data_IF_251189828209
#
_entry.id   IF_251189828209
#
_cell.length_a   1.000
_cell.length_b   1.000
_cell.length_c   1.000
_cell.angle_alpha   90.00
_cell.angle_beta   90.00
_cell.angle_gamma   90.00
#
_symmetry.space_group_name_H-M   'P 1'
#
loop_
_entity.id
_entity.type
_entity.pdbx_description
1 polymer ?
#
# COMPACT_ATOMS: atom_id res chain seq x y z
N UNK A 1 21.44 0.26 -30.53
CA UNK A 1 21.57 -0.64 -29.79
C UNK A 1 21.19 -1.45 -27.80
N UNK A 2 20.02 -1.73 -27.78
CA UNK A 2 19.61 -1.58 -26.31
C UNK A 2 18.34 -2.50 -26.73
N UNK A 3 18.27 -3.70 -26.53
CA UNK A 3 16.92 -4.53 -26.71
C UNK A 3 16.33 -4.45 -25.06
N UNK A 4 15.02 -3.66 -24.78
CA UNK A 4 14.42 -3.52 -23.74
C UNK A 4 13.49 -5.04 -23.75
N UNK A 5 13.97 -5.96 -22.65
CA UNK A 5 12.93 -6.68 -22.14
C UNK A 5 11.87 -6.08 -21.71
N UNK A 6 10.70 -6.47 -22.24
CA UNK A 6 9.67 -6.39 -21.78
C UNK A 6 9.20 -7.49 -20.92
N UNK A 7 8.81 -7.26 -19.81
CA UNK A 7 8.67 -8.15 -18.54
C UNK A 7 7.22 -7.62 -18.19
N UNK A 8 6.27 -8.93 -18.25
CA UNK A 8 4.82 -8.31 -18.54
C UNK A 8 4.32 -9.45 -17.02
N UNK A 9 3.75 -8.99 -16.02
CA UNK A 9 3.20 -9.54 -14.89
C UNK A 9 2.10 -9.87 -14.90
N UNK A 10 1.32 -11.35 -15.61
CA UNK A 10 0.20 -11.65 -15.29
C UNK A 10 -0.57 -11.90 -13.70
N UNK A 11 -0.87 -10.45 -13.59
CA UNK A 11 -1.51 -11.20 -12.03
C UNK A 11 -2.91 -11.82 -12.16
N UNK A 12 -3.06 -12.83 -11.02
CA UNK A 12 -3.74 -13.37 -10.89
C UNK A 12 -5.02 -14.02 -11.75
N UNK A 13 -5.12 -15.42 -11.82
CA UNK A 13 -6.09 -16.44 -12.85
C UNK A 13 -6.43 -17.32 -11.95
N UNK A 14 -7.75 -17.07 -11.19
CA UNK A 14 -8.39 -18.17 -10.31
C UNK A 14 -9.04 -19.22 -11.19
N UNK A 15 -8.94 -20.48 -10.99
CA UNK A 15 -9.18 -21.57 -12.17
C UNK A 15 -10.19 -22.21 -11.06
N UNK A 16 -11.56 -22.82 -11.34
CA UNK A 16 -12.30 -23.55 -11.01
C UNK A 16 -12.57 -24.89 -11.84
N UNK A 17 -12.33 -25.87 -11.05
CA UNK A 17 -12.31 -27.22 -11.08
C UNK A 17 -13.96 -27.68 -11.50
N UNK A 18 -14.18 -28.66 -11.86
CA UNK A 18 -15.71 -29.18 -12.18
C UNK A 18 -15.52 -30.77 -12.30
N UNK A 19 -15.80 -31.53 -10.66
CA UNK A 19 -15.38 -33.17 -11.10
C UNK A 19 -17.26 -33.17 -11.60
N UNK A 20 -16.59 -34.65 -12.00
CA UNK A 20 -17.69 -35.26 -12.37
C UNK A 20 -19.29 -35.29 -11.84
N UNK A 21 -18.70 -35.26 -10.53
CA UNK A 21 -20.38 -35.34 -9.29
C UNK A 21 -20.30 -34.22 -9.02
N UNK A 22 -20.27 -32.93 -9.72
CA UNK A 22 -20.96 -30.96 -9.80
C UNK A 22 -20.22 -30.65 -8.31
N UNK A 23 -19.47 -31.48 -7.30
CA UNK A 23 -18.55 -30.58 -6.55
C UNK A 23 -17.36 -29.78 -7.64
N UNK A 24 -17.73 -27.94 -6.67
CA UNK A 24 -16.60 -27.22 -6.73
C UNK A 24 -15.84 -27.19 -6.16
N UNK A 25 -14.38 -27.55 -6.09
CA UNK A 25 -13.06 -27.26 -5.58
C UNK A 25 -12.66 -25.82 -6.05
N UNK A 26 -12.32 -24.41 -5.04
CA UNK A 26 -11.44 -23.75 -5.49
C UNK A 26 -10.09 -23.98 -4.58
N UNK A 27 -9.22 -23.67 -6.13
CA UNK A 27 -7.96 -23.46 -5.16
C UNK A 27 -7.00 -22.68 -5.35
N UNK A 28 -6.91 -21.47 -4.80
CA UNK A 28 -5.66 -20.02 -5.35
C UNK A 28 -4.20 -21.16 -5.79
N UNK A 29 -3.78 -20.78 -6.72
CA UNK A 29 -2.57 -20.97 -7.56
C UNK A 29 -2.02 -19.77 -7.88
N UNK A 30 -1.06 -19.12 -7.45
CA UNK A 30 0.18 -18.28 -7.78
C UNK A 30 1.31 -19.32 -8.49
N UNK A 31 1.09 -18.35 -9.68
CA UNK A 31 2.00 -18.59 -10.89
C UNK A 31 3.38 -18.18 -10.87
N UNK A 32 4.20 -18.39 -11.45
CA UNK A 32 5.41 -18.54 -11.54
C UNK A 32 6.35 -17.61 -12.91
N UNK A 33 7.34 -17.26 -12.54
CA UNK A 33 8.08 -16.21 -13.29
C UNK A 33 8.22 -17.02 -15.11
N UNK A 34 8.01 -15.66 -15.98
CA UNK A 34 7.80 -15.89 -17.77
C UNK A 34 9.40 -15.66 -17.79
N UNK A 35 10.31 -15.67 -17.78
CA UNK A 35 11.08 -15.20 -19.09
C UNK A 35 11.50 -15.51 -20.62
N UNK A 36 11.26 -14.62 -21.85
CA UNK A 36 11.93 -15.15 -22.70
C UNK A 36 12.88 -14.23 -23.14
N UNK A 37 13.94 -14.84 -24.29
CA UNK A 37 14.83 -14.54 -24.67
C UNK A 37 14.42 -14.96 -26.49
N UNK A 38 14.19 -14.39 -27.53
CA UNK A 38 14.36 -14.35 -28.97
C UNK A 38 13.88 -13.26 -29.72
N UNK A 39 14.75 -13.48 -30.88
CA UNK A 39 15.03 -12.11 -31.64
C UNK A 39 14.20 -12.25 -32.89
N UNK A 40 14.04 -11.05 -33.52
CA UNK A 40 13.12 -10.07 -34.57
C UNK A 40 13.82 -10.65 -35.74
N UNK A 41 12.23 -11.02 -36.84
CA UNK A 41 11.95 -11.78 -37.83
C UNK A 41 10.43 -11.63 -38.23
N UNK A 42 9.95 -10.63 -39.59
CA UNK A 42 9.16 -10.84 -40.57
C UNK A 42 7.36 -9.88 -39.22
N UNK A 43 6.97 -8.79 -39.79
CA UNK A 43 5.73 -8.20 -39.86
C UNK A 43 4.84 -9.12 -40.55
N UNK A 44 3.64 -9.58 -40.29
CA UNK A 44 1.91 -9.26 -40.75
C UNK A 44 1.86 -11.13 -39.56
N UNK A 45 0.83 -11.09 -39.13
CA UNK A 45 -0.17 -12.23 -38.30
C UNK A 45 1.11 -13.34 -38.09
N UNK A 46 1.66 -13.08 -37.15
CA UNK A 46 2.09 -14.34 -35.98
C UNK A 46 1.67 -15.21 -35.09
N UNK A 47 1.19 -16.04 -35.08
CA UNK A 47 0.83 -17.04 -34.49
C UNK A 47 1.75 -17.01 -33.15
N UNK A 48 1.67 -16.80 -32.00
CA UNK A 48 3.09 -16.83 -31.36
C UNK A 48 2.62 -18.29 -30.40
N UNK A 49 3.18 -19.52 -30.24
CA UNK A 49 2.83 -20.59 -29.33
C UNK A 49 4.44 -19.74 -28.28
N UNK A 50 3.16 -20.38 -26.99
CA UNK A 50 3.54 -20.06 -25.71
C UNK A 50 3.67 -21.18 -25.23
N UNK A 51 5.23 -21.77 -25.08
CA UNK A 51 5.42 -23.00 -24.40
C UNK A 51 5.07 -22.54 -22.50
N UNK A 52 4.40 -22.84 -21.67
CA UNK A 52 4.07 -22.86 -20.48
C UNK A 52 4.62 -24.63 -19.91
N UNK A 53 5.65 -24.79 -19.15
CA UNK A 53 5.61 -25.70 -18.08
C UNK A 53 5.67 -25.59 -17.08
N UNK A 54 4.49 -26.14 -16.85
CA UNK A 54 3.52 -26.13 -15.16
C UNK A 54 4.52 -27.06 -14.34
N UNK A 55 4.99 -26.66 -13.02
CA UNK A 55 5.80 -28.22 -11.78
C UNK A 55 4.53 -28.28 -11.59
N UNK A 56 4.54 -29.68 -11.51
CA UNK A 56 3.13 -30.18 -10.65
C UNK A 56 3.99 -30.75 -9.51
N UNK A 57 3.85 -30.04 -8.70
CA UNK A 57 4.48 -30.35 -7.02
C UNK A 57 3.23 -30.12 -5.90
N UNK A 58 1.87 -30.22 -6.59
CA UNK A 58 0.63 -30.05 -5.76
C UNK A 58 -0.51 -31.56 -6.25
N UNK A 59 0.39 -32.58 -6.71
CA UNK A 59 -0.74 -33.55 -7.07
C UNK A 59 -0.37 -34.98 -5.84
N UNK A 60 -0.07 -34.63 -4.66
CA UNK A 60 -0.52 -35.97 -4.05
C UNK A 60 -1.89 -36.40 -3.51
N UNK A 61 -3.03 -35.55 -3.40
CA UNK A 61 -3.56 -35.43 -2.68
C UNK A 61 -5.38 -36.11 -3.84
N UNK A 62 -4.98 -36.30 -4.80
CA UNK A 62 -6.53 -37.08 -5.66
C UNK A 62 -5.98 -38.05 -6.45
N UNK A 63 -5.93 -38.99 -5.96
CA UNK A 63 -5.71 -40.78 -6.54
C UNK A 63 -7.39 -41.39 -6.17
N UNK A 64 -8.64 -40.67 -5.92
CA UNK A 64 -9.44 -41.45 -6.16
C UNK A 64 -10.58 -40.46 -6.78
N UNK A 65 -10.76 -40.75 -8.04
CA UNK A 65 -11.70 -40.23 -8.23
C UNK A 65 -11.09 -39.22 -9.80
N UNK A 66 -11.46 -39.93 -11.23
CA UNK A 66 -10.93 -39.63 -12.41
C UNK A 66 -10.67 -38.48 -12.98
N UNK A 67 -10.24 -38.22 -13.82
CA UNK A 67 -9.32 -36.97 -14.27
C UNK A 67 -10.46 -35.75 -14.88
N UNK A 68 -10.82 -34.59 -14.77
CA UNK A 68 -11.88 -33.89 -15.29
C UNK A 68 -11.74 -33.50 -16.80
N UNK A 69 -12.79 -34.37 -17.38
CA UNK A 69 -12.25 -34.05 -19.33
C UNK A 69 -12.56 -32.46 -19.79
N UNK A 70 -13.20 -31.52 -18.78
CA UNK A 70 -13.43 -29.95 -19.37
C UNK A 70 -13.08 -29.09 -17.96
N UNK A 71 -12.18 -28.01 -18.70
CA UNK A 71 -12.28 -26.66 -17.70
C UNK A 71 -12.29 -25.78 -18.21
N UNK A 72 -13.82 -24.92 -17.47
CA UNK A 72 -14.23 -24.02 -17.82
C UNK A 72 -13.15 -22.39 -16.90
N UNK A 73 -13.17 -21.74 -17.81
CA UNK A 73 -12.35 -20.25 -16.92
C UNK A 73 -13.75 -19.14 -17.70
N UNK A 74 -14.22 -18.89 -16.08
CA UNK A 74 -14.94 -17.59 -15.53
C UNK A 74 -14.33 -16.32 -15.33
N UNK A 75 -14.66 -15.66 -16.13
CA UNK A 75 -14.41 -14.25 -15.66
C UNK A 75 -14.97 -13.74 -14.27
N UNK A 76 -14.85 -13.53 -13.68
CA UNK A 76 -15.36 -12.88 -12.21
C UNK A 76 -14.89 -11.71 -11.76
N UNK A 77 -15.22 -9.96 -12.49
CA UNK A 77 -16.15 -9.16 -12.16
C UNK A 77 -14.60 -7.64 -12.37
N UNK A 78 -15.26 -6.44 -12.41
CA UNK A 78 -16.68 -5.78 -12.95
C UNK A 78 -16.66 -5.73 -14.43
N UNK A 79 -18.15 -5.57 -14.87
CA UNK A 79 -18.51 -5.07 -15.83
C UNK A 79 -18.52 -3.73 -16.08
N UNK A 80 -17.72 -3.25 -17.52
CA UNK A 80 -18.23 -2.14 -18.22
C UNK A 80 -18.87 -2.61 -19.45
N UNK A 81 -19.77 -2.93 -20.50
CA UNK A 81 -20.56 -2.83 -21.30
C UNK A 81 -20.16 -4.32 -22.38
N UNK A 82 -21.00 -4.92 -22.55
CA UNK A 82 -21.51 -6.17 -24.00
C UNK A 82 -21.08 -7.10 -24.01
N UNK A 83 -22.28 -8.10 -23.51
CA UNK A 83 -21.83 -10.16 -23.94
C UNK A 83 -21.38 -10.13 -25.22
N UNK A 84 -20.81 -10.83 -25.43
CA UNK A 84 -20.26 -11.73 -26.28
C UNK A 84 -19.82 -13.36 -25.90
N UNK A 85 -20.62 -14.14 -25.72
CA UNK A 85 -20.65 -15.62 -25.69
C UNK A 85 -20.50 -16.61 -26.84
N UNK A 86 -19.20 -17.15 -26.82
CA UNK A 86 -19.21 -18.21 -28.57
C UNK A 86 -18.49 -19.40 -27.67
N UNK A 87 -19.23 -20.16 -28.13
CA UNK A 87 -18.98 -21.63 -27.64
C UNK A 87 -18.32 -22.25 -29.17
N UNK A 88 -17.07 -23.51 -28.84
CA UNK A 88 -16.53 -23.70 -29.74
C UNK A 88 -16.80 -25.35 -29.58
N UNK A 89 -17.26 -25.48 -30.53
CA UNK A 89 -17.19 -27.74 -30.39
C UNK A 89 -16.27 -27.89 -32.10
N UNK A 90 -15.43 -29.43 -31.51
CA UNK A 90 -14.73 -29.76 -32.53
C UNK A 90 -14.58 -30.99 -32.25
N UNK A 91 -14.69 -32.03 -33.29
CA UNK A 91 -14.52 -32.85 -33.65
C UNK A 91 -13.11 -33.58 -34.07
N UNK A 92 -12.68 -35.15 -33.91
CA UNK A 92 -11.01 -35.55 -34.54
C UNK A 92 -11.47 -36.01 -35.56
N UNK A 93 -10.04 -36.64 -36.43
CA UNK A 93 -9.65 -37.40 -37.13
C UNK A 93 -8.84 -38.58 -36.20
N UNK A 94 -9.06 -39.31 -36.83
CA UNK A 94 -8.89 -41.06 -35.75
C UNK A 94 -7.35 -41.54 -37.09
N UNK A 95 -6.52 -42.03 -36.13
CA UNK A 95 -5.89 -43.37 -36.32
C UNK A 95 -4.46 -43.05 -35.56
N UNK A 96 -4.17 -44.50 -35.26
CA UNK A 96 -2.38 -45.04 -34.53
C UNK A 96 -2.10 -44.85 -33.80
N UNK A 97 -1.82 -45.83 -32.60
CA UNK A 97 -0.85 -46.54 -31.55
C UNK A 97 -0.16 -45.61 -31.23
N UNK A 98 -0.68 -46.45 -29.75
CA UNK A 98 0.60 -46.55 -28.25
C UNK A 98 1.03 -45.22 -27.74
N UNK A 99 0.19 -45.35 -26.48
CA UNK A 99 1.40 -45.12 -25.32
C UNK A 99 2.04 -43.73 -24.89
N UNK A 100 1.20 -42.84 -24.67
CA UNK A 100 1.51 -41.60 -23.88
C UNK A 100 0.64 -40.54 -23.79
N UNK A 101 0.21 -40.40 -22.50
CA UNK A 101 -1.12 -38.81 -22.62
C UNK A 101 -0.05 -37.65 -22.33
N UNK A 102 -0.20 -37.30 -23.61
CA UNK A 102 0.74 -36.02 -23.87
C UNK A 102 -0.34 -35.39 -23.87
N UNK A 103 -0.74 -34.21 -22.72
CA UNK A 103 -2.04 -33.11 -22.58
C UNK A 103 -1.34 -31.98 -23.13
N UNK A 104 -1.33 -31.51 -24.49
CA UNK A 104 -0.95 -30.44 -24.44
C UNK A 104 -1.79 -29.17 -24.33
N UNK A 105 -2.36 -27.93 -23.52
CA UNK A 105 -3.45 -27.06 -23.37
C UNK A 105 -2.64 -25.72 -24.80
N UNK A 106 -3.35 -25.87 -25.12
CA UNK A 106 -3.03 -24.34 -26.01
C UNK A 106 -3.97 -23.08 -25.30
N UNK A 107 -3.49 -22.07 -24.96
CA UNK A 107 -4.38 -20.63 -24.55
C UNK A 107 -4.28 -19.90 -25.23
N UNK A 108 -5.28 -19.78 -26.36
CA UNK A 108 -5.12 -18.32 -27.19
C UNK A 108 -5.16 -17.09 -26.53
N UNK A 109 -4.06 -16.71 -26.48
CA UNK A 109 -4.72 -15.06 -25.79
C UNK A 109 -4.68 -13.78 -26.70
N UNK A 110 -6.13 -13.34 -26.56
CA UNK A 110 -6.69 -11.96 -27.81
C UNK A 110 -5.60 -11.15 -27.31
N UNK A 111 -4.36 -10.80 -27.90
CA UNK A 111 -3.14 -9.21 -27.17
C UNK A 111 -4.31 -8.57 -28.42
N UNK A 112 -4.90 -7.30 -27.75
CA UNK A 112 -5.22 -6.15 -28.07
C UNK A 112 -4.05 -5.28 -28.88
N UNK A 113 -3.95 -5.23 -29.85
CA UNK A 113 -2.53 -3.93 -29.86
C UNK A 113 -3.31 -2.92 -29.65
N UNK A 114 -2.66 -2.13 -28.84
CA UNK A 114 -3.18 -0.93 -28.49
C UNK A 114 -2.80 0.40 -29.55
N UNK A 115 -3.19 0.88 -30.51
CA UNK A 115 -2.95 1.82 -31.75
C UNK A 115 -1.80 2.66 -30.83
N UNK A 116 -0.66 3.14 -31.30
CA UNK A 116 0.17 4.08 -30.38
C UNK A 116 -0.28 5.18 -29.97
N UNK A 117 -0.74 5.04 -28.86
CA UNK A 117 -1.36 5.86 -28.29
C UNK A 117 -0.94 7.42 -28.46
N UNK A 118 -0.90 8.85 -28.51
CA UNK A 118 -0.63 10.16 -28.70
C UNK A 118 0.47 10.37 -27.32
N UNK A 119 1.51 10.83 -27.18
CA UNK A 119 2.38 10.62 -25.95
C UNK A 119 1.87 11.16 -24.85
N UNK A 120 1.87 9.62 -24.00
CA UNK A 120 1.59 9.94 -22.57
C UNK A 120 1.90 11.20 -22.36
N UNK A 121 1.39 12.26 -22.00
CA UNK A 121 1.49 13.38 -21.23
C UNK A 121 2.01 12.76 -19.57
N UNK A 122 3.53 13.31 -19.56
CA UNK A 122 3.78 13.20 -18.31
C UNK A 122 2.91 13.12 -16.86
N UNK A 123 2.10 12.89 -16.94
CA UNK A 123 1.06 13.21 -15.46
C UNK A 123 1.89 12.29 -14.63
N UNK A 124 2.64 13.33 -14.17
CA UNK A 124 3.77 12.81 -12.38
C UNK A 124 2.54 12.56 -11.90
N UNK A 125 2.00 11.28 -11.23
CA UNK A 125 0.53 10.78 -10.48
C UNK A 125 1.10 12.18 -9.23
N UNK A 126 -0.02 12.95 -8.61
CA UNK A 126 0.24 14.08 -8.05
C UNK A 126 -0.52 13.50 -6.11
N UNK A 127 0.44 11.92 -6.41
CA UNK A 127 0.02 10.84 -5.12
C UNK A 127 1.55 11.61 -3.84
N UNK A 128 0.86 12.12 -2.38
CA UNK A 128 1.30 12.31 -1.69
C UNK A 128 2.17 11.04 -1.47
N UNK A 129 4.00 11.88 -1.22
CA UNK A 129 4.80 10.71 -1.30
C UNK A 129 5.86 11.55 0.08
N UNK A 130 6.68 10.48 0.40
CA UNK A 130 7.97 10.98 1.09
C UNK A 130 8.80 12.32 1.25
N UNK A 131 8.55 12.56 -0.03
CA UNK A 131 9.42 13.96 0.17
C UNK A 131 8.26 15.47 0.22
N UNK A 132 6.99 15.17 0.18
CA UNK A 132 5.83 16.08 0.61
C UNK A 132 5.94 15.79 2.10
N UNK A 133 5.59 14.72 2.75
CA UNK A 133 6.08 14.77 4.03
C UNK A 133 7.49 15.25 4.84
N UNK A 134 8.67 14.79 4.54
CA UNK A 134 9.47 15.55 4.58
C UNK A 134 9.62 17.64 4.59
N UNK A 135 8.81 18.10 3.77
CA UNK A 135 8.51 19.40 3.59
C UNK A 135 7.36 19.42 4.41
N UNK A 136 6.61 18.87 5.10
CA UNK A 136 5.83 19.16 6.09
C UNK A 136 6.68 19.08 7.66
N UNK A 137 7.26 18.41 7.87
CA UNK A 137 8.35 18.08 8.97
C UNK A 137 7.49 18.12 10.21
N UNK A 138 6.17 17.39 10.10
CA UNK A 138 5.46 17.57 11.24
C UNK A 138 4.45 16.98 10.48
N UNK A 139 3.89 15.70 11.79
CA UNK A 139 2.60 15.17 11.68
C UNK A 139 1.89 15.26 13.10
N UNK A 140 0.60 16.13 13.16
CA UNK A 140 -0.40 16.23 13.89
C UNK A 140 -1.22 14.63 14.18
N UNK A 141 -0.37 13.89 15.36
CA UNK A 141 -1.50 12.16 15.84
C UNK A 141 -2.83 12.70 16.93
N UNK A 142 -3.97 12.41 16.15
CA UNK A 142 -4.84 12.85 17.20
C UNK A 142 -5.88 11.17 17.30
N UNK A 143 -6.28 11.07 18.80
CA UNK A 143 -7.06 9.92 19.07
C UNK A 143 -7.63 10.57 20.53
N UNK A 144 -8.78 10.12 20.27
CA UNK A 144 -9.79 10.72 21.29
C UNK A 144 -10.83 9.54 21.56
N UNK A 145 -11.29 9.69 22.57
CA UNK A 145 -12.80 8.48 22.96
C UNK A 145 -14.25 8.99 22.44
N UNK A 146 -14.42 10.71 21.40
CA UNK A 146 -15.29 10.58 20.58
C UNK A 146 -15.26 11.48 19.48
N UNK A 147 -16.06 10.78 18.20
CA UNK A 147 -15.92 11.16 16.96
C UNK A 147 -16.14 12.57 17.07
N UNK A 148 -16.94 13.03 17.35
CA UNK A 148 -17.30 14.75 17.60
C UNK A 148 -16.26 15.37 18.19
N UNK A 149 -16.00 14.57 19.24
CA UNK A 149 -14.45 15.89 19.91
C UNK A 149 -13.09 16.16 18.99
N UNK A 150 -13.30 14.40 18.40
CA UNK A 150 -11.97 14.33 17.16
C UNK A 150 -12.11 15.16 16.12
N UNK A 151 -13.31 15.46 15.61
CA UNK A 151 -13.67 16.25 14.37
C UNK A 151 -13.39 17.97 14.67
N UNK A 152 -13.76 18.29 15.96
CA UNK A 152 -13.78 19.62 16.33
C UNK A 152 -12.10 20.00 16.61
N UNK A 153 -11.48 19.00 17.12
CA UNK A 153 -10.33 19.03 17.61
C UNK A 153 -9.26 19.11 16.40
N UNK A 154 -9.52 18.06 15.52
CA UNK A 154 -8.92 18.30 14.09
C UNK A 154 -9.15 19.46 13.08
N UNK A 155 -10.09 20.06 13.10
CA UNK A 155 -10.36 21.42 12.65
C UNK A 155 -9.98 22.64 12.68
N UNK A 156 -9.60 22.59 14.15
CA UNK A 156 -9.34 23.84 14.92
C UNK A 156 -7.25 23.27 14.83
N UNK A 157 -6.78 22.32 14.92
CA UNK A 157 -5.29 22.02 14.94
C UNK A 157 -5.13 22.20 12.95
N UNK A 158 -6.12 22.20 11.84
CA UNK A 158 -5.67 22.55 10.97
C UNK A 158 -5.85 24.14 10.59
N UNK A 159 -7.02 24.96 11.31
CA UNK A 159 -7.09 25.69 10.88
C UNK A 159 -5.90 26.52 11.91
N UNK A 160 -5.07 25.97 12.64
CA UNK A 160 -3.67 26.42 13.55
C UNK A 160 -2.85 25.97 12.55
N UNK A 161 -2.82 25.36 11.24
CA UNK A 161 -1.50 25.78 10.23
C UNK A 161 -1.10 24.82 10.08
N UNK A 162 -1.56 23.79 10.84
CA UNK A 162 -0.87 22.39 10.63
C UNK A 162 -1.47 21.80 9.55
N UNK A 163 -0.38 21.17 8.21
CA UNK A 163 -1.11 20.62 6.91
C UNK A 163 -0.83 19.12 7.14
N UNK A 164 -0.71 18.23 7.85
CA UNK A 164 -0.46 16.91 7.96
C UNK A 164 -0.98 16.05 9.28
N UNK A 165 -2.08 15.36 9.43
CA UNK A 165 -2.71 14.97 10.38
C UNK A 165 -3.17 13.41 9.95
N UNK A 166 -2.72 12.99 11.28
CA UNK A 166 -2.83 11.67 11.50
C UNK A 166 -4.11 11.21 12.35
N UNK A 167 -5.32 10.26 11.53
CA UNK A 167 -6.06 10.16 12.75
C UNK A 167 -6.18 8.93 13.29
N UNK A 168 -6.45 8.69 14.70
CA UNK A 168 -5.80 6.97 14.36
C UNK A 168 -6.88 5.82 14.96
N UNK A 169 -6.79 4.84 14.27
CA UNK A 169 -7.97 4.18 13.80
C UNK A 169 -8.91 3.44 15.02
N UNK A 170 -8.32 4.17 16.45
CA UNK A 170 -9.00 3.40 17.92
C UNK A 170 -9.82 4.46 18.23
N UNK A 171 -9.50 5.70 17.33
CA UNK A 171 -10.81 6.82 17.63
C UNK A 171 -12.11 6.53 17.00
N UNK A 172 -13.04 6.58 17.79
CA UNK A 172 -14.61 5.38 17.14
C UNK A 172 -14.89 6.72 16.09
N UNK A 173 -15.08 5.89 15.47
CA UNK A 173 -15.86 6.20 13.97
C UNK A 173 -14.96 6.64 13.06
N UNK A 174 -13.49 6.42 13.13
CA UNK A 174 -12.17 7.08 12.29
C UNK A 174 -12.68 7.27 11.07
N UNK A 175 -12.91 6.39 10.08
CA UNK A 175 -13.17 6.54 9.16
C UNK A 175 -13.65 7.69 8.41
N UNK A 176 -15.22 8.15 9.28
CA UNK A 176 -16.11 8.89 9.11
C UNK A 176 -15.43 10.49 9.80
N UNK A 177 -14.40 10.54 10.33
CA UNK A 177 -13.77 11.21 10.77
C UNK A 177 -12.85 11.89 9.57
N UNK A 178 -12.15 10.84 9.47
CA UNK A 178 -11.27 11.48 8.13
C UNK A 178 -11.97 11.42 6.96
N UNK A 179 -13.32 10.96 6.17
CA UNK A 179 -14.09 11.01 5.55
C UNK A 179 -14.43 12.83 5.38
N UNK A 180 -14.58 13.38 6.40
CA UNK A 180 -15.43 14.62 6.59
C UNK A 180 -14.03 15.61 6.51
N UNK A 181 -13.01 15.44 7.09
CA UNK A 181 -11.82 16.25 7.36
C UNK A 181 -11.25 16.18 5.72
N UNK A 182 -11.20 15.08 4.93
CA UNK A 182 -10.28 15.35 3.69
C UNK A 182 -11.26 16.09 2.79
N UNK A 183 -12.98 16.20 2.85
CA UNK A 183 -13.71 17.06 2.15
C UNK A 183 -13.61 18.64 2.66
N UNK A 184 -13.71 18.88 3.82
CA UNK A 184 -13.55 19.85 4.77
C UNK A 184 -12.03 21.03 4.44
N UNK A 185 -10.64 19.93 3.75
CA UNK A 185 -9.28 20.50 4.35
C UNK A 185 -8.70 20.20 2.88
N UNK A 186 -9.63 20.14 1.84
CA UNK A 186 -8.60 19.19 0.67
C UNK A 186 -7.39 19.85 -0.03
N UNK A 187 -6.48 21.02 0.85
CA UNK A 187 -5.12 20.87 0.93
C UNK A 187 -4.49 20.28 2.14
N UNK A 188 -4.90 19.52 2.66
CA UNK A 188 -4.44 18.98 3.93
C UNK A 188 -4.18 17.49 3.41
N UNK A 189 -3.03 17.50 4.44
CA UNK A 189 -2.77 15.64 3.82
C UNK A 189 -3.20 15.00 5.89
N UNK A 190 -4.63 14.04 5.07
CA UNK A 190 -4.88 13.79 6.23
C UNK A 190 -4.38 11.68 5.95
N UNK A 191 -4.01 11.18 6.76
CA UNK A 191 -3.53 9.74 7.26
C UNK A 191 -4.76 8.94 8.44
N UNK A 192 -3.98 8.36 8.03
CA UNK A 192 -4.66 7.26 9.16
C UNK A 192 -3.03 6.45 10.14
N UNK A 193 -3.82 6.16 11.72
CA UNK A 193 -2.85 5.54 12.14
C UNK A 193 -3.17 4.81 13.45
N UNK A 194 -2.40 3.40 13.67
CA UNK A 194 -2.58 2.72 14.35
C UNK A 194 -3.15 1.10 13.43
N UNK A 195 -3.00 1.38 12.22
CA UNK A 195 -3.22 0.35 11.22
C UNK A 195 -3.14 -0.85 11.45
N UNK A 196 -3.43 -2.20 11.55
CA UNK A 196 -2.95 -2.85 12.06
C UNK A 196 -3.53 -4.41 11.12
N UNK A 197 -4.31 -3.71 10.25
CA UNK A 197 -4.94 -4.72 9.56
C UNK A 197 -5.27 -4.61 8.00
N UNK A 198 -5.46 -5.20 6.74
CA UNK A 198 -5.89 -5.02 5.69
C UNK A 198 -7.15 -4.22 5.35
N UNK A 199 -8.08 -4.71 6.39
CA UNK A 199 -9.46 -4.19 6.82
C UNK A 199 -9.17 -3.06 7.43
N UNK A 200 -8.51 -2.32 8.39
CA UNK A 200 -8.22 -0.99 8.56
C UNK A 200 -7.70 -0.05 7.43
N UNK A 201 -6.88 -0.70 6.91
CA UNK A 201 -6.17 -0.15 6.05
C UNK A 201 -6.92 0.58 4.63
N UNK A 202 -7.95 -0.41 3.91
CA UNK A 202 -8.84 -0.36 3.29
C UNK A 202 -10.27 0.27 4.00
N UNK A 203 -10.30 0.30 4.69
CA UNK A 203 -11.19 1.56 5.42
C UNK A 203 -10.57 3.02 5.37
N UNK A 204 -9.47 3.01 5.22
CA UNK A 204 -8.80 3.89 5.77
C UNK A 204 -9.13 4.73 4.48
N UNK A 205 -8.14 4.11 3.41
CA UNK A 205 -7.83 4.87 2.36
C UNK A 205 -9.28 4.83 1.38
N UNK A 206 -10.50 4.61 1.35
CA UNK A 206 -11.49 4.35 1.35
C UNK A 206 -12.42 5.95 1.36
N UNK A 207 -11.92 6.05 2.60
CA UNK A 207 -12.06 7.27 3.87
C UNK A 207 -11.42 8.52 2.94
N UNK A 208 -10.50 8.15 2.03
CA UNK A 208 -9.13 9.30 1.66
C UNK A 208 -8.21 9.23 2.52
N UNK A 209 -7.90 8.63 3.25
CA UNK A 209 -6.56 8.77 3.64
C UNK A 209 -5.36 8.55 3.11
N UNK A 210 -4.13 9.55 2.76
CA UNK A 210 -3.25 9.88 2.04
C UNK A 210 -1.70 9.03 2.60
N UNK A 211 -2.02 8.74 3.94
CA UNK A 211 -0.94 7.36 4.35
C UNK A 211 -1.33 6.95 5.76
N UNK A 212 -0.68 5.77 5.94
CA UNK A 212 -1.08 5.00 6.80
C UNK A 212 0.06 4.98 7.88
N UNK A 213 -0.07 4.72 9.21
CA UNK A 213 0.45 4.31 9.94
C UNK A 213 1.10 3.08 11.05
N UNK A 214 1.39 2.41 11.56
CA UNK A 214 1.37 1.40 12.52
C UNK A 214 2.30 1.70 13.54
N UNK A 215 1.81 1.39 15.43
CA UNK A 215 2.42 1.52 16.29
C UNK A 215 3.80 0.22 16.36
N UNK A 216 3.58 -0.89 14.91
CA UNK A 216 4.44 -1.63 15.20
C UNK A 216 4.93 -1.75 13.58
N UNK A 217 5.98 -3.13 13.39
CA UNK A 217 6.00 -3.51 11.80
C UNK A 217 4.95 -4.86 11.95
N UNK A 218 4.34 -4.52 10.13
CA UNK A 218 3.28 -5.58 10.26
C UNK A 218 3.62 -5.90 9.28
N UNK A 219 4.46 -7.31 8.65
CA UNK A 219 5.30 -7.65 7.36
C UNK A 219 4.39 -7.49 6.28
N UNK A 220 2.83 -7.73 6.13
CA UNK A 220 2.11 -7.87 5.45
C UNK A 220 1.66 -7.05 4.93
N UNK A 221 1.66 -5.71 5.85
CA UNK A 221 1.14 -4.64 5.38
C UNK A 221 2.14 -3.75 4.73
N UNK A 222 3.66 -3.70 5.34
CA UNK A 222 4.79 -3.26 4.59
C UNK A 222 4.90 -3.58 3.16
N UNK A 223 4.80 -5.22 3.09
CA UNK A 223 5.27 -5.51 1.47
C UNK A 223 4.22 -4.92 0.70
N UNK A 224 2.75 -5.26 1.17
CA UNK A 224 1.21 -4.98 0.32
C UNK A 224 1.59 -3.79 0.23
N UNK A 225 2.04 -2.33 0.55
CA UNK A 225 1.83 -0.87 0.21
C UNK A 225 3.11 -0.69 -0.19
N UNK A 226 4.42 -1.50 -0.53
CA UNK A 226 5.33 -1.16 -0.84
C UNK A 226 5.69 -0.34 -2.33
N UNK A 227 4.89 -0.80 -3.36
CA UNK A 227 4.94 0.01 -4.42
C UNK A 227 3.33 -0.08 -5.01
N UNK A 228 2.74 0.83 -4.07
CA UNK A 228 0.74 1.14 -3.80
C UNK A 228 1.19 2.74 -3.73
N UNK A 229 -0.21 3.49 -4.15
CA UNK A 229 -0.15 4.35 -4.20
C UNK A 229 -0.43 5.04 -2.65
N UNK A 230 -0.58 4.91 -1.51
CA UNK A 230 -0.36 4.98 -0.39
C UNK A 230 0.78 4.50 0.68
N UNK A 231 1.45 5.29 0.94
CA UNK A 231 2.56 5.08 1.91
C UNK A 231 1.98 4.32 3.17
N UNK A 232 2.73 3.53 3.38
CA UNK A 232 2.48 2.94 4.47
C UNK A 232 3.95 3.03 5.62
N UNK A 233 3.77 3.45 7.26
CA UNK A 233 4.83 3.82 7.64
C UNK A 233 4.79 2.96 9.03
N UNK A 234 5.74 1.76 9.49
CA UNK A 234 5.26 0.74 10.53
C UNK A 234 6.33 1.14 11.46
N UNK A 235 5.60 0.87 12.26
CA UNK A 235 6.67 1.63 14.07
C UNK A 235 7.31 0.33 14.31
N UNK A 236 8.51 1.07 14.74
CA UNK A 236 9.53 -0.12 15.46
C UNK A 236 10.36 0.70 16.50
N UNK A 237 10.53 -0.37 17.63
CA UNK A 237 10.99 0.02 18.60
C UNK A 237 13.00 -0.33 18.91
N UNK A 238 13.32 -0.89 18.23
CA UNK A 238 14.70 -1.48 18.03
C UNK A 238 15.60 -1.62 16.76
N UNK A 239 16.47 -0.81 16.44
CA UNK A 239 17.37 -0.84 15.34
C UNK A 239 17.36 -2.03 14.20
N UNK A 240 16.77 -3.55 14.84
CA UNK A 240 16.43 -4.56 14.12
C UNK A 240 15.58 -4.52 13.37
N UNK A 241 14.49 -4.29 14.14
CA UNK A 241 13.36 -3.70 13.32
C UNK A 241 12.96 -2.76 12.48
N UNK A 242 13.78 -1.73 12.90
CA UNK A 242 13.95 -0.34 11.92
C UNK A 242 14.73 -0.93 10.63
N UNK A 243 15.45 -2.07 10.60
CA UNK A 243 16.23 -2.19 9.48
C UNK A 243 15.35 -3.32 8.97
N UNK A 244 14.85 -4.20 9.43
CA UNK A 244 13.36 -5.12 9.18
C UNK A 244 12.61 -4.69 8.33
N UNK A 245 11.78 -4.01 8.81
CA UNK A 245 10.89 -2.62 8.15
C UNK A 245 11.12 -2.28 6.62
N UNK A 246 12.45 -1.66 6.75
CA UNK A 246 13.10 -1.05 5.91
C UNK A 246 13.43 -1.70 4.61
N UNK A 247 14.14 -2.97 4.64
CA UNK A 247 14.14 -3.93 3.71
C UNK A 247 12.78 -5.03 3.31
N UNK A 248 12.40 -4.94 3.72
CA UNK A 248 10.40 -5.29 3.39
C UNK A 248 10.16 -4.22 2.48
N UNK A 249 10.27 -3.15 2.46
CA UNK A 249 10.26 -2.14 1.50
C UNK A 249 9.52 -0.65 2.19
N UNK A 250 9.87 -0.45 3.25
CA UNK A 250 8.80 0.51 3.87
C UNK A 250 9.38 2.12 3.45
N UNK A 251 8.95 3.05 3.42
CA UNK A 251 9.48 4.26 2.91
C UNK A 251 10.01 4.80 3.78
N UNK A 252 9.70 5.07 4.92
CA UNK A 252 10.04 5.25 6.19
C UNK A 252 9.57 4.88 7.25
N UNK A 253 10.41 4.55 8.51
CA UNK A 253 10.21 4.06 9.86
C UNK A 253 9.63 4.89 11.12
N UNK A 254 8.33 4.53 11.46
CA UNK A 254 8.32 5.41 12.81
C UNK A 254 8.86 4.40 14.31
N UNK A 255 9.53 5.55 14.58
CA UNK A 255 10.08 5.59 16.01
C UNK A 255 8.96 5.43 17.25
N UNK A 256 8.22 4.66 17.90
CA UNK A 256 7.74 4.39 18.67
C UNK A 256 7.76 3.40 19.79
N UNK A 257 7.52 3.92 21.13
CA UNK A 257 7.54 5.16 21.76
C UNK A 257 8.90 5.75 21.94
N UNK A 258 8.92 7.14 21.54
CA UNK A 258 10.65 7.43 21.70
C UNK A 258 10.85 8.21 22.64
N UNK A 259 9.87 8.64 23.43
CA UNK A 259 10.66 9.25 24.99
C UNK A 259 10.72 8.04 26.03
N UNK A 260 10.34 6.77 25.81
CA UNK A 260 10.83 5.41 26.51
C UNK A 260 12.46 5.14 25.45
N UNK A 261 12.49 5.32 24.13
CA UNK A 261 13.49 4.79 23.63
C UNK A 261 14.92 5.77 24.11
N UNK A 262 14.89 6.83 25.06
CA UNK A 262 15.85 7.90 25.18
C UNK A 262 16.17 9.24 24.72
N UNK A 263 14.32 9.22 23.99
CA UNK A 263 14.77 10.46 23.16
C UNK A 263 15.14 10.53 21.92
N UNK A 264 15.84 12.09 21.81
CA UNK A 264 16.79 12.87 20.45
C UNK A 264 18.10 11.90 20.48
N UNK A 265 18.45 11.22 22.10
CA UNK A 265 19.89 10.39 21.76
C UNK A 265 19.61 8.85 21.47
N UNK A 266 18.39 8.47 21.39
CA UNK A 266 18.17 7.42 20.21
C UNK A 266 18.22 7.44 18.74
N UNK A 267 17.63 8.52 18.46
CA UNK A 267 17.69 8.65 17.17
C UNK A 267 18.88 9.19 16.45
N UNK A 268 19.80 9.91 17.47
CA UNK A 268 21.36 10.47 17.09
C UNK A 268 21.63 8.96 16.78
N UNK A 269 21.66 8.21 17.77
CA UNK A 269 22.49 7.02 17.57
C UNK A 269 22.08 5.92 16.09
N UNK A 270 21.00 6.01 16.57
CA UNK A 270 20.47 5.12 15.01
C UNK A 270 20.88 5.64 13.93
N UNK A 271 20.79 7.28 13.59
CA UNK A 271 21.36 7.86 12.38
C UNK A 271 23.09 7.58 12.11
N UNK A 272 24.13 7.54 13.43
CA UNK A 272 25.07 7.29 13.25
C UNK A 272 25.59 5.83 12.41
N UNK A 273 24.50 4.98 12.41
CA UNK A 273 24.99 3.43 12.07
C UNK A 273 24.19 3.45 10.47
N UNK A 274 22.60 3.82 10.77
CA UNK A 274 21.38 3.64 9.78
C UNK A 274 21.17 5.19 9.00
N UNK A 275 21.83 5.93 8.84
CA UNK A 275 21.75 7.27 8.49
C UNK A 275 20.71 7.44 7.09
N UNK A 276 20.77 6.09 6.13
CA UNK A 276 20.40 6.21 4.82
C UNK A 276 18.57 5.68 5.44
N UNK A 277 18.22 5.36 6.44
CA UNK A 277 17.01 4.99 6.59
C UNK A 277 16.45 5.99 6.63
N UNK A 278 15.00 6.46 6.85
CA UNK A 278 14.45 7.46 6.57
C UNK A 278 13.41 7.37 8.12
N UNK A 279 13.71 8.15 9.00
CA UNK A 279 12.79 8.12 10.43
C UNK A 279 12.04 9.27 10.98
N UNK A 280 10.86 8.81 11.73
CA UNK A 280 9.94 9.29 11.56
C UNK A 280 9.90 9.35 13.73
N UNK A 281 10.19 9.87 14.21
CA UNK A 281 10.09 9.97 15.83
C UNK A 281 8.52 10.25 15.95
N UNK A 282 8.27 9.62 17.30
CA UNK A 282 6.47 9.62 17.93
C UNK A 282 6.34 9.30 19.36
N UNK A 283 5.45 9.70 20.02
CA UNK A 283 5.34 9.62 21.53
C UNK A 283 5.90 10.59 22.24
N UNK A 284 5.52 11.02 22.94
CA UNK A 284 6.70 11.85 24.38
C UNK A 284 7.00 13.00 23.70
N UNK A 285 6.79 13.56 22.79
CA UNK A 285 7.85 14.78 21.59
C UNK A 285 6.77 16.03 22.17
N UNK A 286 7.32 17.14 22.69
CA UNK A 286 6.82 18.29 23.26
C UNK A 286 7.31 19.24 22.32
N UNK A 287 6.37 20.73 22.11
CA UNK A 287 6.80 21.57 21.23
C UNK A 287 8.19 22.25 21.26
N UNK A 288 8.73 22.13 22.41
CA UNK A 288 10.23 22.85 22.08
C UNK A 288 11.40 21.89 21.44
N UNK A 289 11.25 20.22 21.87
CA UNK A 289 11.86 19.49 21.49
C UNK A 289 11.96 19.38 19.49
N UNK A 290 10.80 19.85 19.07
CA UNK A 290 10.36 19.55 17.52
C UNK A 290 11.85 19.86 16.49
N UNK A 291 12.51 21.00 17.11
CA UNK A 291 12.82 21.54 16.42
C UNK A 291 14.60 20.83 16.35
N UNK A 292 14.77 20.39 17.52
CA UNK A 292 16.02 19.46 17.85
C UNK A 292 15.71 18.03 17.07
N UNK A 293 15.24 17.46 17.25
CA UNK A 293 14.46 16.44 16.09
C UNK A 293 14.94 16.76 14.53
N UNK A 294 13.75 17.68 14.49
CA UNK A 294 14.22 17.92 12.72
C UNK A 294 15.57 18.58 12.32
N UNK A 295 16.29 19.25 13.04
CA UNK A 295 17.88 19.16 12.98
C UNK A 295 18.55 18.05 13.28
N UNK A 296 17.95 16.84 13.69
CA UNK A 296 18.76 15.85 13.61
C UNK A 296 18.24 14.98 12.17
N UNK A 297 18.29 14.96 11.11
CA UNK A 297 17.95 15.01 10.25
C UNK A 297 17.18 14.29 10.10
N UNK A 298 15.51 13.75 10.90
CA UNK A 298 14.25 12.78 10.55
C UNK A 298 13.30 13.38 9.42
N UNK A 299 12.81 12.82 9.10
CA UNK A 299 11.77 12.88 7.79
C UNK A 299 10.98 13.96 8.28
N UNK A 300 10.13 13.66 9.43
CA UNK A 300 9.45 14.42 10.44
C UNK A 300 9.12 14.03 11.74
N UNK A 301 8.67 14.87 12.44
CA UNK A 301 8.31 14.03 13.70
C UNK A 301 6.44 14.05 13.96
N UNK A 302 6.17 12.96 14.70
CA UNK A 302 4.75 13.28 15.07
C UNK A 302 4.79 13.12 16.58
N UNK A 303 3.48 14.34 16.56
CA UNK A 303 3.45 15.22 18.06
C UNK A 303 1.83 14.71 17.69
N UNK A 304 1.37 14.78 19.31
CA UNK A 304 0.04 14.09 20.15
C UNK A 304 -0.32 15.03 20.82
N UNK A 305 -0.04 14.71 21.93
CA UNK A 305 -0.22 15.55 23.28
C UNK A 305 0.41 16.91 23.36
N UNK A 306 1.22 17.49 22.44
CA UNK A 306 1.58 18.69 22.34
C UNK A 306 0.97 19.87 21.51
N UNK A 307 -0.10 18.95 21.52
CA UNK A 307 -1.61 19.85 20.13
C UNK A 307 -2.78 19.72 20.86
N UNK A 308 -2.94 18.34 20.87
CA UNK A 308 -4.12 17.63 21.64
C UNK A 308 -4.26 17.23 23.09
N UNK A 309 -4.04 18.27 23.78
CA UNK A 309 -3.97 17.98 25.38
C UNK A 309 -4.95 17.65 25.75
N UNK A 310 -5.03 16.28 26.43
CA UNK A 310 -6.06 15.74 27.33
C UNK A 310 -6.96 16.48 27.96
N UNK A 311 -7.07 17.59 28.56
CA UNK A 311 -7.64 18.62 29.46
C UNK A 311 -8.20 19.14 28.26
N UNK A 312 -7.42 19.64 27.13
CA UNK A 312 -7.78 20.60 26.18
C UNK A 312 -9.22 20.02 25.16
N UNK A 313 -9.15 18.52 24.85
CA UNK A 313 -10.03 17.58 24.39
C UNK A 313 -11.05 17.37 25.41
N UNK A 314 -10.80 16.95 26.47
CA UNK A 314 -12.10 16.53 28.30
C UNK A 314 -13.02 18.03 28.21
N UNK A 315 -12.26 19.10 28.58
CA UNK A 315 -13.18 20.15 28.24
C UNK A 315 -13.46 21.15 26.88
N UNK A 316 -13.30 20.42 25.73
CA UNK A 316 -13.47 20.68 24.27
C UNK A 316 -13.04 22.11 24.31
N UNK A 317 -11.69 22.50 24.93
CA UNK A 317 -11.06 24.21 24.32
C UNK A 317 -10.05 23.78 23.00
N UNK A 318 -10.80 23.87 21.76
CA UNK A 318 -10.59 23.51 20.46
C UNK A 318 -10.10 25.26 20.65
N UNK A 319 -9.87 26.03 21.41
CA UNK A 319 -9.45 27.39 20.55
C UNK A 319 -7.99 27.39 21.34
N UNK A 320 -7.46 26.61 22.85
CA UNK A 320 -6.45 26.28 23.13
C UNK A 320 -5.55 24.94 21.90
N UNK A 321 -6.78 23.78 21.62
CA UNK A 321 -5.81 23.24 20.31
C UNK A 321 -5.05 23.72 18.86
N UNK A 322 -6.12 24.91 19.20
CA UNK A 322 -5.44 25.81 17.78
C UNK A 322 -4.18 26.67 17.67
N UNK A 323 -4.23 26.97 19.12
CA UNK A 323 -3.30 27.61 19.57
C UNK A 323 -1.77 26.88 19.56
N UNK A 324 -1.87 25.51 20.04
CA UNK A 324 -0.97 24.92 20.14
C UNK A 324 -0.40 24.45 18.87
N UNK A 325 -1.30 24.13 17.67
CA UNK A 325 -1.17 23.84 16.62
C UNK A 325 -0.27 25.16 15.54
N UNK A 326 -0.85 26.48 16.05
CA UNK A 326 -0.32 27.72 15.48
C UNK A 326 1.17 27.50 15.91
N UNK A 327 1.37 27.62 17.53
CA UNK A 327 2.68 27.31 17.38
C UNK A 327 3.93 25.92 17.37
N UNK A 328 3.22 25.21 17.33
CA UNK A 328 3.68 24.17 15.99
C UNK A 328 4.43 23.86 14.83
N UNK A 329 3.28 24.89 14.39
CA UNK A 329 3.66 25.05 12.75
C UNK A 329 4.52 26.01 12.54
N UNK A 330 4.72 27.06 13.20
CA UNK A 330 5.87 28.69 13.18
C UNK A 330 7.33 27.52 13.55
N UNK A 331 7.17 26.66 13.94
CA UNK A 331 8.54 25.70 14.20
C UNK A 331 9.19 24.74 13.12
N UNK A 332 7.97 24.54 12.38
CA UNK A 332 8.34 24.01 11.12
C UNK A 332 8.71 25.03 10.22
N UNK A 333 8.60 25.97 10.08
CA UNK A 333 8.44 27.37 9.45
C UNK A 333 10.01 27.75 9.46
N UNK A 334 10.40 27.74 10.52
CA UNK A 334 12.01 27.99 10.94
C UNK A 334 13.35 27.11 9.59
N UNK A 335 12.83 25.79 9.52
CA UNK A 335 13.63 25.12 9.18
C UNK A 335 13.45 25.06 7.40
N UNK A 336 12.33 25.68 7.06
CA UNK A 336 12.51 25.99 5.58
C UNK A 336 13.03 27.14 5.17
N UNK A 337 13.39 28.10 6.14
CA UNK A 337 14.05 29.71 5.55
C UNK A 337 15.94 28.72 5.63
N UNK A 338 16.24 27.84 6.73
CA UNK A 338 17.93 27.28 7.09
C UNK A 338 18.26 26.59 5.34
N UNK A 339 17.20 25.97 4.43
CA UNK A 339 17.67 24.66 4.30
C UNK A 339 17.29 25.01 2.54
#
# INVERSE_FOLDING_TARGET
MGAGAVTQHILGTKMKFLSPSGSATTSSLSVIKCISAGTAGDPLVGHRKFHASMNFSLWKDVEKGGAPRTVQVEKLWPPRKKKEKKRAEFSLPSAAFAGTCSSSVTVETVVREEEPGAPESNSASTDFNLRDLRKAGLIACLRTTSADTALDAARAALDGGLTVLEVTMTTPSAASVIQRLVREYPSAVIGAGTVLSWHEADTAKQAGAKFLTSPVTVEEMVRGHRDGPVLFIPGAMTPTEVVSAYNMGAPAVKLYPTALLGDIRFVLALRKTLGHIPLIPSSGISLDMVESYLSAGVTAVIISDAVFEKSALECRDFSRIRTLATSAASKNLSRNIQG
#
